data_IF_129596621503
#
_entry.id   IF_129596621503
#
_cell.length_a   1.000
_cell.length_b   1.000
_cell.length_c   1.000
_cell.angle_alpha   90.00
_cell.angle_beta   90.00
_cell.angle_gamma   90.00
#
_symmetry.space_group_name_H-M   'P 1'
#
loop_
_entity.id
_entity.type
_entity.pdbx_description
1 polymer ?
#
# COMPACT_ATOMS: atom_id res chain seq x y z
N UNK A 1 -11.09 -5.47 1.46
CA UNK A 1 -10.93 -4.17 2.90
C UNK A 1 -12.46 -3.67 2.85
N UNK A 2 -12.89 -3.46 4.24
CA UNK A 2 -14.44 -2.99 4.37
C UNK A 2 -14.78 -1.82 3.44
N UNK A 3 -13.55 -1.04 3.76
CA UNK A 3 -13.68 0.88 3.29
C UNK A 3 -13.41 0.38 1.56
N UNK A 4 -13.50 -0.06 1.47
CA UNK A 4 -13.27 -0.50 -0.76
C UNK A 4 -14.70 -0.96 -0.76
N UNK A 5 -14.92 -1.94 0.39
CA UNK A 5 -16.44 -2.48 -0.17
C UNK A 5 -17.72 -1.52 0.09
N UNK A 6 -17.42 -0.59 1.14
CA UNK A 6 -18.15 0.72 1.16
C UNK A 6 -17.67 1.80 0.21
N UNK A 7 -16.81 2.09 -0.61
CA UNK A 7 -16.45 3.09 -2.10
C UNK A 7 -17.13 2.12 -3.16
N UNK A 8 -17.43 0.95 -3.28
CA UNK A 8 -18.29 0.07 -3.79
C UNK A 8 -19.80 0.55 -4.31
N UNK A 9 -19.95 0.39 -2.40
CA UNK A 9 -21.44 0.40 -2.08
C UNK A 9 -21.70 2.16 -2.78
N UNK A 10 -20.89 3.14 -2.91
CA UNK A 10 -21.44 4.35 -3.02
C UNK A 10 -20.90 5.16 -1.83
N UNK A 11 -20.57 4.54 -0.42
CA UNK A 11 -21.02 5.40 0.78
C UNK A 11 -19.31 5.60 1.16
N UNK A 12 -18.36 5.39 0.37
CA UNK A 12 -17.47 6.41 0.40
C UNK A 12 -16.82 6.59 -0.76
N UNK A 13 -16.34 8.05 -0.76
CA UNK A 13 -15.62 8.28 -1.99
C UNK A 13 -14.66 9.11 -2.05
N UNK A 14 -13.49 8.73 -0.95
CA UNK A 14 -12.15 8.95 -0.92
C UNK A 14 -12.00 8.11 0.23
N UNK A 15 -10.50 7.41 0.05
CA UNK A 15 -9.77 6.67 0.55
C UNK A 15 -8.53 7.67 0.84
N UNK A 16 -7.62 7.80 1.87
CA UNK A 16 -6.01 8.00 1.84
C UNK A 16 -5.52 6.62 2.04
N UNK A 17 -4.79 5.85 0.53
CA UNK A 17 -3.72 5.06 0.50
C UNK A 17 -2.42 5.56 1.22
N UNK A 18 -2.02 4.32 2.26
CA UNK A 18 -0.75 4.48 2.57
C UNK A 18 -0.49 3.51 2.52
N UNK A 19 -0.59 2.11 1.50
CA UNK A 19 0.25 1.03 1.07
C UNK A 19 1.41 0.44 2.07
N UNK A 20 0.17 -0.16 3.04
CA UNK A 20 0.37 -0.82 4.31
C UNK A 20 1.43 -2.70 3.30
N UNK A 21 1.40 -3.23 2.71
CA UNK A 21 2.46 -3.88 2.13
C UNK A 21 3.40 -3.12 1.73
N UNK A 22 3.90 -1.90 1.62
CA UNK A 22 5.44 -1.16 1.20
C UNK A 22 5.63 -0.69 2.65
N UNK A 23 5.13 -0.61 3.35
CA UNK A 23 5.04 0.07 4.69
C UNK A 23 6.46 -1.42 6.07
N UNK A 24 5.55 -2.58 5.31
CA UNK A 24 6.26 -4.06 5.64
C UNK A 24 7.32 -4.42 5.16
N UNK A 25 7.30 -4.30 3.90
CA UNK A 25 8.23 -5.27 2.82
C UNK A 25 9.33 -3.88 2.52
N UNK A 26 9.46 -2.52 2.65
CA UNK A 26 11.13 -1.88 2.29
C UNK A 26 11.82 -2.24 3.65
N UNK A 27 11.52 -2.04 4.61
CA UNK A 27 12.39 -1.90 6.07
C UNK A 27 13.17 -3.09 6.32
N UNK A 28 12.72 -4.34 5.77
CA UNK A 28 12.90 -5.66 5.24
C UNK A 28 14.61 -6.03 4.69
N UNK A 29 13.71 -4.95 3.15
CA UNK A 29 14.66 -5.06 2.22
C UNK A 29 15.78 -4.02 2.54
N UNK A 30 15.39 -2.80 2.80
CA UNK A 30 16.49 -2.37 3.74
C UNK A 30 17.51 -2.90 4.46
N UNK A 31 17.33 -2.95 5.50
CA UNK A 31 17.93 -3.97 6.88
C UNK A 31 19.13 -5.28 5.95
N UNK A 32 18.20 -5.76 4.90
CA UNK A 32 18.93 -6.61 4.15
C UNK A 32 20.24 -5.96 3.26
N UNK A 33 19.98 -5.17 2.62
CA UNK A 33 20.81 -4.53 1.44
C UNK A 33 21.94 -3.96 2.54
N UNK A 34 21.45 -3.14 3.68
CA UNK A 34 22.40 -2.88 4.64
C UNK A 34 23.33 -3.73 5.09
N UNK A 35 22.98 -4.93 5.52
CA UNK A 35 23.61 -6.26 5.61
C UNK A 35 24.75 -6.78 4.28
N UNK A 36 24.43 -6.49 3.64
CA UNK A 36 24.74 -7.80 2.42
C UNK A 36 25.57 -6.87 1.94
N UNK A 37 25.79 -5.56 1.33
CA UNK A 37 26.61 -4.66 0.58
C UNK A 37 26.78 -3.41 1.08
N UNK A 38 26.24 -2.90 2.04
CA UNK A 38 26.60 -1.88 3.11
C UNK A 38 25.62 -0.62 2.86
N UNK A 39 24.98 -1.11 1.57
CA UNK A 39 23.63 -0.03 1.53
C UNK A 39 22.97 0.80 2.60
N UNK A 40 22.89 2.38 2.97
CA UNK A 40 22.20 2.86 4.07
C UNK A 40 21.06 2.90 3.57
N UNK A 41 20.22 2.93 4.76
CA UNK A 41 18.40 2.72 4.37
C UNK A 41 18.26 4.62 4.40
N UNK A 42 16.66 4.81 3.58
CA UNK A 42 16.11 5.82 3.11
C UNK A 42 15.08 6.23 4.07
N UNK A 43 14.63 7.36 3.96
CA UNK A 43 13.06 8.08 3.93
C UNK A 43 12.60 7.33 2.96
N UNK A 44 11.56 6.89 3.31
CA UNK A 44 10.77 6.01 1.59
C UNK A 44 8.86 6.79 1.96
N UNK A 45 8.50 7.47 1.37
CA UNK A 45 7.27 8.08 1.34
C UNK A 45 6.40 6.94 1.03
N UNK A 46 4.96 6.30 1.78
CA UNK A 46 4.30 4.94 1.32
C UNK A 46 2.69 5.63 1.48
N UNK A 47 2.97 6.94 1.24
CA UNK A 47 1.68 7.63 0.63
C UNK A 47 1.16 7.93 -0.49
N UNK A 48 0.71 7.03 -1.09
CA UNK A 48 -0.10 7.16 -2.39
C UNK A 48 -1.24 7.91 -3.13
N UNK A 49 -1.80 9.08 -1.70
CA UNK A 49 -2.61 9.95 -2.38
C UNK A 49 -3.86 9.22 -2.39
N UNK A 50 -5.16 10.16 -2.63
CA UNK A 50 -6.59 9.68 -2.61
C UNK A 50 -7.20 8.66 -3.51
N UNK A 51 -7.52 7.27 -3.52
CA UNK A 51 -7.83 6.41 -3.66
C UNK A 51 -9.47 6.86 -4.33
N UNK A 52 -9.96 6.48 -5.21
CA UNK A 52 -11.83 6.55 -5.93
C UNK A 52 -12.14 6.09 -6.13
N UNK A 53 -13.95 6.00 -5.75
CA UNK A 53 -14.50 4.49 -6.30
C UNK A 53 -14.33 3.88 -7.92
N UNK A 54 -13.33 4.46 -8.57
CA UNK A 54 -13.15 3.76 -10.38
C UNK A 54 -11.87 2.82 -9.82
N UNK A 55 -11.15 2.90 -9.00
CA UNK A 55 -10.11 2.98 -8.90
C UNK A 55 -10.10 1.06 -7.73
N UNK A 56 -11.27 1.19 -6.96
CA UNK A 56 -11.46 -0.14 -5.46
C UNK A 56 -11.38 -1.23 -5.72
N UNK A 57 -12.36 -1.61 -7.27
CA UNK A 57 -12.03 -2.68 -8.02
C UNK A 57 -10.06 -3.19 -8.33
N UNK A 58 -9.32 -2.53 -8.86
CA UNK A 58 -8.04 -2.66 -8.70
C UNK A 58 -7.81 -3.23 -7.90
N UNK A 59 -7.60 -2.86 -6.51
CA UNK A 59 -7.38 -2.29 -5.03
C UNK A 59 -7.52 -3.76 -4.62
N UNK A 60 -9.02 -4.44 -4.65
CA UNK A 60 -9.51 -5.17 -4.03
C UNK A 60 -8.55 -6.37 -4.75
N UNK A 61 -8.64 -6.39 -5.96
CA UNK A 61 -8.12 -7.36 -6.36
C UNK A 61 -6.22 -7.85 -6.12
N UNK A 62 -5.37 -6.65 -6.13
CA UNK A 62 -4.51 -6.61 -5.04
C UNK A 62 -4.40 -7.43 -3.86
N UNK A 63 -4.85 -6.68 -3.12
CA UNK A 63 -5.43 -7.60 -1.65
C UNK A 63 -5.99 -8.70 -1.57
N UNK A 64 -6.70 -9.53 -2.47
CA UNK A 64 -6.69 -10.65 -2.22
C UNK A 64 -5.05 -11.78 -3.33
N UNK A 65 -4.52 -10.88 -3.71
CA UNK A 65 -2.75 -11.47 -3.77
C UNK A 65 -2.16 -11.40 -2.72
N UNK A 66 -2.56 -10.72 -1.65
CA UNK A 66 -2.27 -9.99 -0.74
C UNK A 66 -0.39 -9.13 -0.86
N UNK A 67 -0.86 -8.19 -2.02
CA UNK A 67 -0.16 -7.41 -2.42
C UNK A 67 -0.49 -5.66 -1.85
N UNK A 68 -1.82 -5.75 -1.05
CA UNK A 68 -2.51 -4.44 -0.86
C UNK A 68 -3.35 -4.75 0.54
#
# INVERSE_FOLDING_TARGET
>A
PEVLQQMQKGYVQALVDQQPYMQGFMPVMEAYLNKKIGLAPSDIDTGQGIVRPNEADSIMALSAQGMR
#
